data_IF_402919071625
#
_entry.id   IF_402919071625
#
_cell.length_a   1.000
_cell.length_b   1.000
_cell.length_c   1.000
_cell.angle_alpha   90.00
_cell.angle_beta   90.00
_cell.angle_gamma   90.00
#
_symmetry.space_group_name_H-M   'P 1'
#
loop_
_entity.id
_entity.type
_entity.pdbx_description
1 polymer ?
#
# COMPACT_ATOMS: atom_id res chain seq x y z
N UNK A 1 6.23 -9.01 21.74
CA UNK A 1 4.82 -8.35 22.37
C UNK A 1 4.19 -6.93 21.92
N UNK A 2 3.75 -6.59 20.93
CA UNK A 2 3.41 -5.59 20.47
C UNK A 2 2.87 -4.68 21.58
N UNK A 3 3.15 -3.75 22.37
CA UNK A 3 2.61 -3.08 23.23
C UNK A 3 1.71 -1.94 21.87
N UNK A 4 0.20 -1.67 22.15
CA UNK A 4 -0.83 -1.75 21.55
C UNK A 4 -0.22 0.13 21.18
N UNK A 5 -0.13 0.34 19.33
CA UNK A 5 0.34 1.46 19.33
C UNK A 5 -0.94 2.38 18.53
N UNK A 6 -0.78 2.70 19.12
CA UNK A 6 -2.25 3.64 18.58
C UNK A 6 -2.03 4.94 17.34
N UNK A 7 -2.49 5.02 16.31
CA UNK A 7 -2.92 6.49 15.59
C UNK A 7 -3.81 6.97 16.00
N UNK A 8 -3.74 8.32 16.42
CA UNK A 8 -4.99 9.63 16.09
C UNK A 8 -4.58 11.33 16.31
N UNK A 9 -5.99 11.21 16.11
CA UNK A 9 -5.87 12.83 15.47
C UNK A 9 -4.48 13.92 16.71
N UNK A 10 -3.96 14.57 16.52
CA UNK A 10 -3.06 15.44 17.15
C UNK A 10 -4.02 16.17 17.67
N UNK A 11 -4.29 16.76 19.08
CA UNK A 11 -4.71 17.75 19.99
C UNK A 11 -3.86 18.60 20.57
N UNK A 12 -4.18 19.89 20.65
CA UNK A 12 -3.58 20.78 21.45
C UNK A 12 -2.84 20.59 22.61
N UNK A 13 -3.46 19.82 23.08
CA UNK A 13 -2.68 18.98 24.45
C UNK A 13 -1.12 18.24 24.31
N UNK A 14 -1.47 17.80 23.02
CA UNK A 14 0.40 17.07 22.59
C UNK A 14 1.20 18.04 21.89
N UNK A 15 0.63 19.77 22.02
CA UNK A 15 1.90 20.71 21.34
C UNK A 15 3.46 20.48 21.50
N UNK A 16 3.62 20.79 23.04
CA UNK A 16 4.90 20.93 23.43
C UNK A 16 5.37 19.05 23.46
N UNK A 17 4.99 18.20 23.74
CA UNK A 17 5.95 16.74 23.08
C UNK A 17 5.87 16.67 21.76
N UNK A 18 5.16 17.45 21.21
CA UNK A 18 5.69 17.32 19.78
C UNK A 18 6.30 18.12 19.23
N UNK A 19 6.52 19.29 19.76
CA UNK A 19 8.07 20.23 19.20
C UNK A 19 9.18 19.57 19.99
N UNK A 20 9.13 19.02 20.85
CA UNK A 20 10.10 18.27 21.75
C UNK A 20 10.59 17.19 20.73
N UNK A 21 9.87 16.57 20.56
CA UNK A 21 10.15 15.07 19.70
C UNK A 21 10.54 15.38 18.19
N UNK A 22 10.03 16.28 17.48
CA UNK A 22 10.03 17.16 15.76
C UNK A 22 11.81 17.78 16.24
N UNK A 23 12.16 18.42 17.16
CA UNK A 23 13.48 19.40 17.44
C UNK A 23 14.43 17.90 17.63
N UNK A 24 14.33 16.86 18.44
CA UNK A 24 15.24 16.22 18.88
C UNK A 24 15.17 14.89 17.56
N UNK A 25 14.02 14.91 16.59
CA UNK A 25 14.30 14.18 15.34
C UNK A 25 14.73 14.79 14.34
N UNK A 26 14.77 16.27 13.75
CA UNK A 26 15.12 16.66 13.19
C UNK A 26 16.45 17.19 12.82
N UNK A 27 16.93 17.38 14.50
CA UNK A 27 18.60 17.90 14.55
C UNK A 27 19.53 16.40 14.52
N UNK A 28 18.80 15.32 14.60
CA UNK A 28 19.36 14.15 14.06
C UNK A 28 19.33 13.63 12.88
N UNK A 29 18.16 14.03 12.04
CA UNK A 29 18.13 13.93 10.16
C UNK A 29 18.70 14.62 9.70
N UNK A 30 19.04 15.75 10.25
CA UNK A 30 19.33 17.31 9.18
C UNK A 30 21.06 17.84 9.96
N UNK A 31 21.79 17.23 10.38
CA UNK A 31 23.06 17.63 10.75
C UNK A 31 23.49 18.90 10.14
N UNK A 32 23.07 18.92 8.93
CA UNK A 32 23.61 20.07 8.05
C UNK A 32 22.57 21.23 7.46
N UNK A 33 22.06 21.00 8.64
CA UNK A 33 21.04 22.66 8.86
C UNK A 33 21.59 22.90 9.47
N UNK A 34 21.99 24.22 9.90
CA UNK A 34 22.55 25.13 10.78
C UNK A 34 20.96 25.68 11.28
N UNK A 35 21.20 26.03 12.99
CA UNK A 35 19.84 26.05 14.08
C UNK A 35 18.30 25.32 13.47
N UNK A 36 18.53 23.90 12.77
CA UNK A 36 17.10 22.87 12.64
C UNK A 36 16.67 22.23 14.08
N UNK A 37 15.67 22.48 14.42
CA UNK A 37 14.88 22.17 15.56
C UNK A 37 14.73 23.37 16.68
N UNK A 38 14.44 24.41 16.30
CA UNK A 38 15.29 25.18 17.36
C UNK A 38 14.65 27.16 16.64
N UNK A 39 14.47 28.03 17.50
CA UNK A 39 14.01 29.40 17.16
C UNK A 39 12.86 29.58 16.00
N UNK A 40 13.37 29.99 15.37
CA UNK A 40 12.11 30.20 14.01
C UNK A 40 11.84 29.19 13.07
N UNK A 41 12.61 28.24 13.36
CA UNK A 41 11.82 26.98 13.06
C UNK A 41 10.85 26.05 13.77
N UNK A 42 11.64 26.30 15.07
CA UNK A 42 10.49 25.47 16.06
C UNK A 42 8.85 25.98 16.20
N UNK A 43 9.17 27.83 15.92
CA UNK A 43 8.10 28.50 15.70
C UNK A 43 7.02 28.69 14.26
N UNK A 44 7.61 28.23 13.23
CA UNK A 44 6.87 27.97 11.85
C UNK A 44 6.31 26.08 12.26
N UNK A 45 6.87 25.47 12.80
CA UNK A 45 6.67 23.87 13.17
C UNK A 45 4.72 24.84 13.77
N UNK A 46 4.83 25.47 15.09
CA UNK A 46 3.12 25.46 15.68
C UNK A 46 2.70 26.45 15.41
N UNK A 47 3.05 27.68 14.67
CA UNK A 47 2.03 28.85 14.06
C UNK A 47 1.79 28.16 12.70
N UNK A 48 2.29 27.39 11.99
CA UNK A 48 1.87 27.03 10.67
C UNK A 48 1.72 25.67 10.17
N UNK A 49 2.93 24.89 10.57
CA UNK A 49 2.80 23.42 10.37
C UNK A 49 1.29 22.29 10.97
N UNK A 50 1.61 22.86 12.20
CA UNK A 50 0.67 22.27 13.13
C UNK A 50 -1.11 22.73 13.17
N UNK A 51 -1.10 24.34 12.55
CA UNK A 51 -2.48 24.44 12.14
C UNK A 51 -2.57 24.24 10.87
N UNK A 52 -2.19 24.11 9.81
CA UNK A 52 -2.54 23.80 8.29
C UNK A 52 -2.45 22.16 8.08
N UNK A 53 -1.73 21.49 8.85
CA UNK A 53 -1.61 20.17 8.08
C UNK A 53 -2.99 19.35 8.56
N UNK A 54 -3.39 18.19 8.41
CA UNK A 54 -4.12 17.30 8.71
C UNK A 54 -2.94 15.99 9.64
N UNK A 55 -2.90 17.10 11.15
CA UNK A 55 -1.97 16.11 11.87
C UNK A 55 -2.12 15.18 12.48
N UNK A 56 -1.40 13.73 12.65
CA UNK A 56 -1.52 12.31 13.08
C UNK A 56 -0.59 12.69 14.46
N UNK A 57 -0.83 11.62 15.07
CA UNK A 57 0.30 11.14 16.21
C UNK A 57 0.28 9.44 16.77
N UNK A 58 1.36 9.07 16.19
CA UNK A 58 1.52 7.62 17.38
C UNK A 58 1.85 7.81 18.94
N UNK A 59 0.67 7.12 18.93
CA UNK A 59 0.84 6.78 20.82
C UNK A 59 1.37 5.51 21.15
N UNK A 60 1.89 5.12 21.97
CA UNK A 60 2.50 3.75 23.05
C UNK A 60 2.83 4.35 24.40
N UNK A 61 2.06 2.82 24.57
CA UNK A 61 1.60 3.42 26.05
C UNK A 61 1.59 5.06 26.75
N UNK A 62 0.59 5.48 26.06
CA UNK A 62 0.34 7.06 26.68
C UNK A 62 1.15 7.91 26.17
N UNK A 63 2.35 7.68 25.86
CA UNK A 63 3.40 8.53 25.11
C UNK A 63 3.48 8.56 23.22
N UNK A 64 3.60 10.15 23.11
CA UNK A 64 3.60 10.16 22.15
C UNK A 64 4.74 10.29 21.34
N UNK A 65 4.87 9.49 20.41
CA UNK A 65 6.16 8.42 19.51
C UNK A 65 6.61 9.02 18.18
N UNK A 66 5.54 9.65 17.69
CA UNK A 66 5.34 9.87 16.20
C UNK A 66 4.86 11.15 15.83
N UNK A 67 4.42 11.99 14.83
CA UNK A 67 3.96 12.66 14.22
C UNK A 67 4.23 12.78 13.06
N UNK A 68 2.73 13.02 12.31
CA UNK A 68 2.77 12.73 11.07
C UNK A 68 1.68 14.37 10.36
N UNK A 69 2.10 14.90 9.32
CA UNK A 69 1.29 15.95 8.84
C UNK A 69 1.15 15.66 7.62
N UNK A 70 -0.50 15.72 7.07
CA UNK A 70 -0.69 15.93 5.76
C UNK A 70 -1.51 17.07 5.83
N UNK A 71 -1.06 17.41 3.89
CA UNK A 71 -1.39 17.95 3.49
C UNK A 71 -2.45 17.73 2.57
N UNK A 72 -3.40 18.78 1.42
CA UNK A 72 -3.82 18.16 0.48
C UNK A 72 -3.58 17.58 -0.55
N UNK A 73 -4.38 16.07 -1.18
CA UNK A 73 -3.82 15.45 -2.19
C UNK A 73 -2.60 14.39 -1.77
N UNK A 74 -2.76 14.41 -0.71
CA UNK A 74 -1.70 12.85 0.18
C UNK A 74 -0.21 13.69 -0.08
N UNK A 75 -0.04 14.50 0.02
CA UNK A 75 1.51 15.22 0.52
C UNK A 75 2.10 14.72 1.75
N UNK A 76 3.09 14.34 2.00
CA UNK A 76 3.27 13.98 3.20
C UNK A 76 4.47 15.13 3.92
N UNK A 77 3.70 16.14 4.27
CA UNK A 77 4.40 17.98 4.81
C UNK A 77 5.54 17.66 5.89
N UNK A 78 5.46 16.46 6.53
CA UNK A 78 6.05 15.89 7.54
C UNK A 78 6.21 14.74 8.42
N UNK A 79 7.21 13.96 8.98
CA UNK A 79 6.66 12.54 9.09
C UNK A 79 8.18 12.08 10.25
N UNK A 80 7.82 12.57 11.71
CA UNK A 80 8.56 12.12 12.21
C UNK A 80 8.70 11.86 13.52
N UNK A 81 9.75 11.11 14.02
CA UNK A 81 9.46 10.12 14.81
C UNK A 81 10.75 10.23 16.29
N UNK A 82 10.13 9.60 17.29
CA UNK A 82 10.98 10.18 18.71
C UNK A 82 12.23 9.36 18.42
N UNK A 83 13.71 9.82 18.32
CA UNK A 83 14.77 8.92 18.40
C UNK A 83 14.33 7.72 18.63
N UNK A 84 14.46 7.11 20.11
CA UNK A 84 14.35 6.17 21.10
C UNK A 84 13.19 5.24 20.49
N UNK A 85 12.14 5.91 19.53
CA UNK A 85 10.86 4.87 19.03
C UNK A 85 11.19 4.29 17.39
N UNK A 86 12.77 5.17 17.07
CA UNK A 86 12.82 4.84 15.39
C UNK A 86 13.34 3.20 15.39
N UNK A 87 13.26 2.81 14.33
CA UNK A 87 13.30 1.10 14.11
C UNK A 87 12.49 0.01 14.52
N UNK A 88 11.72 0.91 15.34
CA UNK A 88 9.89 -0.05 15.87
C UNK A 88 8.72 -0.16 14.79
N UNK A 89 8.79 -0.04 13.95
CA UNK A 89 7.89 0.38 12.89
C UNK A 89 6.77 1.55 13.04
N UNK A 90 6.81 2.25 14.23
CA UNK A 90 5.82 3.81 14.06
C UNK A 90 6.17 4.30 12.98
N UNK A 91 7.15 4.80 12.44
CA UNK A 91 7.34 5.37 11.03
C UNK A 91 6.21 4.98 10.23
N UNK A 92 6.71 3.35 9.66
CA UNK A 92 5.68 2.53 8.73
C UNK A 92 4.52 2.67 8.73
N UNK A 93 3.39 2.53 10.21
CA UNK A 93 3.00 2.47 10.48
C UNK A 93 1.58 4.17 10.49
N UNK A 94 2.48 5.18 10.40
CA UNK A 94 2.32 6.74 10.11
C UNK A 94 1.75 6.72 8.53
N UNK A 95 2.88 6.01 7.80
CA UNK A 95 2.63 6.43 6.24
C UNK A 95 1.40 5.36 5.87
N UNK A 96 1.75 3.98 6.40
CA UNK A 96 0.27 3.18 5.79
C UNK A 96 -1.09 3.81 5.83
N UNK A 97 -1.11 4.65 7.46
CA UNK A 97 -2.10 4.87 7.89
C UNK A 97 -2.67 6.43 6.62
N UNK A 98 -1.70 7.24 6.34
CA UNK A 98 -1.85 7.99 5.89
C UNK A 98 -2.17 7.23 3.99
N UNK A 99 -1.31 6.14 3.51
CA UNK A 99 -2.01 5.73 2.09
C UNK A 99 -3.46 5.00 2.58
N UNK A 100 -3.62 4.88 3.41
CA UNK A 100 -5.15 4.11 3.80
C UNK A 100 -6.22 5.16 3.49
N UNK A 101 -6.03 6.95 3.64
CA UNK A 101 -6.89 7.84 3.59
C UNK A 101 -6.69 8.41 1.96
N UNK A 102 -5.53 8.44 1.42
CA UNK A 102 -5.26 9.28 0.41
C UNK A 102 -4.70 8.42 -1.05
N UNK A 103 -4.68 7.17 -1.04
CA UNK A 103 -4.25 5.46 -1.70
C UNK A 103 -2.91 6.17 -2.41
N UNK A 104 -2.67 6.78 -3.06
CA UNK A 104 -1.44 8.08 -3.47
C UNK A 104 -0.98 8.81 -2.50
N UNK A 105 0.56 9.01 -2.26
CA UNK A 105 1.39 9.55 -1.41
C UNK A 105 2.71 10.35 -2.19
N UNK A 106 2.90 11.23 -1.96
CA UNK A 106 3.75 12.36 -2.20
C UNK A 106 4.69 13.27 -1.17
N UNK A 107 6.33 13.47 -1.46
CA UNK A 107 6.54 13.85 -0.36
C UNK A 107 8.31 14.65 -0.97
N UNK A 108 8.47 15.51 -0.10
CA UNK A 108 10.23 15.83 -0.17
C UNK A 108 11.18 15.45 1.02
N UNK A 109 12.16 15.02 0.59
CA UNK A 109 13.46 14.88 1.48
C UNK A 109 14.70 15.00 0.57
N UNK A 110 15.30 15.71 1.70
CA UNK A 110 16.37 16.18 1.62
C UNK A 110 17.86 15.03 0.86
N UNK A 111 18.53 15.38 0.23
CA UNK A 111 19.37 14.47 -0.87
C UNK A 111 20.34 14.22 0.45
N UNK A 112 20.71 15.00 1.38
CA UNK A 112 21.41 14.88 2.36
C UNK A 112 21.00 13.75 3.67
N UNK A 113 19.51 13.84 3.49
CA UNK A 113 18.71 12.34 4.24
C UNK A 113 18.94 11.18 3.86
N UNK A 114 20.16 10.38 3.76
CA UNK A 114 20.29 9.34 3.34
C UNK A 114 19.20 7.90 4.02
N UNK A 115 19.43 8.35 5.72
CA UNK A 115 18.24 7.36 6.49
C UNK A 115 16.82 7.38 5.75
N UNK A 116 16.38 8.83 5.91
CA UNK A 116 14.98 8.88 5.27
C UNK A 116 14.73 8.35 3.63
N UNK A 117 15.91 8.38 3.05
CA UNK A 117 15.68 8.17 1.54
C UNK A 117 15.43 6.83 2.01
N UNK A 118 16.16 5.81 2.18
CA UNK A 118 16.63 4.52 2.38
C UNK A 118 14.60 3.95 3.06
N UNK A 119 14.54 4.62 3.89
CA UNK A 119 13.24 4.60 4.82
C UNK A 119 12.15 4.62 3.47
N UNK A 120 12.32 5.62 2.65
CA UNK A 120 10.66 6.06 1.63
C UNK A 120 10.85 4.72 0.70
N UNK A 121 12.22 4.28 0.39
CA UNK A 121 12.30 3.41 -0.64
C UNK A 121 11.90 2.20 -0.25
N UNK A 122 12.00 1.61 0.66
CA UNK A 122 11.38 0.55 1.21
C UNK A 122 9.68 0.51 1.64
N UNK A 123 9.33 1.90 1.40
CA UNK A 123 7.98 1.61 1.52
C UNK A 123 6.84 1.67 0.08
N UNK A 124 8.35 2.29 -1.18
CA UNK A 124 7.65 1.80 -2.62
C UNK A 124 7.90 3.52 -2.88
N UNK A 125 8.41 3.66 -2.18
CA UNK A 125 8.19 5.53 -2.79
C UNK A 125 9.32 5.50 -3.71
N UNK A 126 9.24 6.12 -4.95
CA UNK A 126 10.23 6.19 -6.17
C UNK A 126 10.22 7.80 -6.46
N UNK A 127 11.23 8.38 -7.06
CA UNK A 127 12.27 9.79 -7.49
C UNK A 127 10.83 10.03 -8.31
N UNK A 128 10.66 11.01 -8.31
CA UNK A 128 9.99 11.52 -9.65
C UNK A 128 10.62 13.15 -9.90
N UNK A 129 11.26 13.64 -9.04
CA UNK A 129 12.04 15.01 -9.21
C UNK A 129 13.18 15.49 -8.35
N UNK A 130 13.76 16.77 -8.55
CA UNK A 130 14.70 17.46 -7.63
C UNK A 130 14.51 18.49 -7.52
N UNK A 131 14.42 19.23 -6.40
CA UNK A 131 14.44 20.75 -6.34
C UNK A 131 15.85 21.07 -5.49
N UNK A 132 15.93 22.45 -5.45
CA UNK A 132 16.33 23.43 -4.15
C UNK A 132 15.53 23.80 -3.49
N UNK A 133 15.91 23.65 -2.10
CA UNK A 133 14.84 23.98 -0.77
C UNK A 133 15.70 25.52 -1.02
N UNK A 134 14.29 26.48 -0.82
CA UNK A 134 14.59 28.03 -1.14
C UNK A 134 15.06 28.70 0.39
N UNK A 135 14.48 28.06 1.27
CA UNK A 135 15.24 28.46 2.53
C UNK A 135 16.91 28.14 2.94
N UNK A 136 17.14 26.78 3.08
CA UNK A 136 18.19 25.96 3.33
C UNK A 136 19.35 26.21 1.85
N UNK A 137 19.31 26.71 1.08
CA UNK A 137 19.70 26.16 -0.46
C UNK A 137 19.88 24.14 -0.37
N UNK A 138 19.70 23.34 -0.05
CA UNK A 138 19.83 22.12 0.12
C UNK A 138 19.23 21.52 -1.25
N UNK A 139 19.63 20.46 -1.85
CA UNK A 139 19.42 19.91 -2.68
C UNK A 139 17.60 18.89 -1.94
N UNK A 140 16.71 18.79 -2.27
CA UNK A 140 15.67 18.29 -2.08
C UNK A 140 15.06 17.24 -3.44
N UNK A 141 14.72 15.73 -3.34
CA UNK A 141 13.91 15.23 -3.70
C UNK A 141 12.71 15.14 -3.90
N UNK A 142 12.09 14.99 -4.67
CA UNK A 142 10.84 15.03 -4.41
C UNK A 142 10.04 13.08 -4.57
N UNK A 143 9.62 12.28 -4.13
CA UNK A 143 9.16 11.00 -4.43
C UNK A 143 7.81 10.88 -3.91
N UNK A 144 7.32 10.07 -4.72
CA UNK A 144 6.28 9.28 -4.57
C UNK A 144 6.09 8.25 -4.77
N UNK A 145 4.95 7.52 -3.88
CA UNK A 145 4.39 6.08 -3.97
C UNK A 145 3.41 6.36 -4.60
N UNK A 146 3.06 5.61 -5.47
CA UNK A 146 1.33 5.13 -6.07
C UNK A 146 0.48 4.52 -5.50
N UNK A 147 -0.69 5.07 -5.63
CA UNK A 147 -2.06 4.11 -5.05
C UNK A 147 -1.67 2.87 -5.58
N UNK A 148 -2.07 1.87 -4.48
CA UNK A 148 -2.13 0.39 -4.75
C UNK A 148 -2.98 0.01 -6.13
N UNK A 149 -2.49 -0.93 -7.25
CA UNK A 149 -3.18 -1.40 -8.17
C UNK A 149 -4.59 -2.10 -7.15
N UNK A 150 -6.30 -1.62 -7.49
CA UNK A 150 -7.16 -2.29 -6.80
C UNK A 150 -7.38 -3.54 -7.57
N UNK A 151 -7.68 -4.71 -7.60
CA UNK A 151 -8.03 -5.70 -8.39
C UNK A 151 -8.90 -6.68 -8.17
N UNK A 152 -9.93 -8.00 -8.84
CA UNK A 152 -10.66 -8.59 -7.82
C UNK A 152 -10.41 -9.67 -8.58
N UNK A 153 -10.34 -10.67 -7.79
CA UNK A 153 -9.94 -12.26 -8.58
C UNK A 153 -10.61 -13.41 -8.02
N UNK A 154 -11.53 -14.59 -9.31
CA UNK A 154 -11.91 -15.30 -8.77
C UNK A 154 -11.50 -16.64 -8.02
N UNK A 155 -11.78 -17.34 -7.00
CA UNK A 155 -11.13 -18.66 -6.94
C UNK A 155 -12.40 -19.55 -6.92
N UNK A 156 -12.01 -19.85 -8.55
CA UNK A 156 -12.94 -21.37 -8.60
C UNK A 156 -12.02 -22.15 -8.71
N UNK A 157 -12.24 -23.28 -7.74
CA UNK A 157 -11.82 -24.60 -7.38
C UNK A 157 -12.32 -25.72 -7.66
N UNK A 158 -11.86 -26.90 -8.62
CA UNK A 158 -12.45 -28.02 -9.03
C UNK A 158 -11.15 -29.15 -8.95
N UNK A 159 -11.94 -29.98 -8.23
CA UNK A 159 -10.98 -31.05 -7.92
C UNK A 159 -9.55 -31.27 -7.63
N UNK A 160 -9.65 -29.89 -6.22
CA UNK A 160 -8.50 -29.19 -6.00
C UNK A 160 -7.45 -28.66 -6.83
N UNK A 161 -7.67 -28.16 -7.83
CA UNK A 161 -7.23 -27.41 -9.08
C UNK A 161 -7.52 -25.94 -8.95
N UNK A 162 -6.79 -24.84 -9.41
CA UNK A 162 -7.67 -23.40 -9.33
C UNK A 162 -7.23 -22.78 -10.66
N UNK A 163 -8.64 -22.24 -10.77
CA UNK A 163 -8.51 -22.05 -12.78
C UNK A 163 -7.69 -20.43 -12.12
N UNK A 164 -6.71 -20.59 -13.57
CA UNK A 164 -6.10 -19.74 -13.92
C UNK A 164 -5.74 -19.05 -15.16
N UNK A 165 -5.93 -17.82 -15.67
CA UNK A 165 -6.15 -17.40 -17.00
C UNK A 165 -4.60 -16.73 -17.66
N UNK A 166 -4.84 -16.97 -18.80
CA UNK A 166 -3.46 -16.35 -19.20
C UNK A 166 -3.26 -15.27 -20.45
N UNK A 167 -3.35 -14.25 -20.12
CA UNK A 167 -3.79 -13.19 -21.60
C UNK A 167 -2.50 -12.86 -22.86
N UNK A 168 -3.13 -12.49 -23.63
CA UNK A 168 -1.80 -12.56 -24.98
C UNK A 168 -0.94 -12.20 -24.47
N UNK A 169 0.11 -12.52 -25.37
CA UNK A 169 1.79 -11.81 -25.13
C UNK A 169 1.87 -11.89 -23.82
N UNK A 170 1.56 -12.57 -22.77
CA UNK A 170 2.47 -13.03 -21.47
C UNK A 170 2.45 -14.11 -21.42
N UNK A 171 3.48 -14.63 -20.63
CA UNK A 171 4.02 -16.17 -19.87
C UNK A 171 3.42 -16.56 -18.97
N UNK A 172 2.90 -16.14 -18.14
CA UNK A 172 2.25 -15.67 -16.44
C UNK A 172 1.15 -15.94 -16.94
N UNK A 173 0.52 -17.08 -15.80
CA UNK A 173 -0.85 -17.12 -15.46
C UNK A 173 -1.14 -16.27 -14.31
N UNK A 174 -2.38 -15.95 -13.88
CA UNK A 174 -3.06 -14.88 -13.43
C UNK A 174 -4.83 -15.64 -12.78
N UNK A 175 -5.14 -15.04 -11.80
CA UNK A 175 -6.45 -15.76 -11.38
C UNK A 175 -7.52 -15.00 -12.77
N UNK A 176 -8.60 -15.30 -12.81
CA UNK A 176 -9.27 -14.62 -13.65
C UNK A 176 -10.40 -13.82 -12.79
N UNK A 177 -9.77 -12.55 -14.04
CA UNK A 177 -10.25 -11.28 -12.89
C UNK A 177 -9.90 -10.00 -13.54
N UNK A 178 -10.41 -8.61 -12.99
CA UNK A 178 -9.16 -7.63 -13.37
C UNK A 178 -9.26 -6.29 -12.37
N UNK A 179 -9.43 -5.21 -13.09
CA UNK A 179 -9.33 -3.93 -12.22
C UNK A 179 -10.94 -3.51 -12.12
N UNK A 180 -11.29 -2.51 -11.51
CA UNK A 180 -11.93 -1.84 -11.42
C UNK A 180 -12.74 -0.91 -12.43
N UNK A 181 -13.33 -0.61 -12.98
CA UNK A 181 -13.99 0.37 -13.54
C UNK A 181 -14.85 1.53 -12.48
N UNK A 182 -14.85 2.79 -12.89
CA UNK A 182 -15.43 3.64 -12.04
C UNK A 182 -16.99 3.25 -11.85
N UNK A 183 -17.33 3.62 -10.47
CA UNK A 183 -18.28 3.45 -9.87
C UNK A 183 -19.20 1.91 -9.26
N UNK A 184 -18.40 0.51 -10.23
CA UNK A 184 -18.26 -0.75 -9.66
C UNK A 184 -17.98 -0.98 -8.55
N UNK A 185 -18.81 -2.07 -7.98
CA UNK A 185 -18.57 -2.37 -6.67
C UNK A 185 -17.46 -3.80 -7.04
N UNK A 186 -17.06 -4.08 -6.37
CA UNK A 186 -15.77 -5.36 -6.57
C UNK A 186 -16.41 -6.40 -7.04
N UNK A 187 -17.77 -6.87 -6.32
CA UNK A 187 -18.17 -8.34 -6.88
C UNK A 187 -18.90 -7.83 -8.50
N UNK A 188 -19.53 -6.94 -8.73
CA UNK A 188 -19.49 -6.02 -10.11
C UNK A 188 -18.34 -6.33 -11.01
N UNK A 189 -17.63 -5.63 -10.65
CA UNK A 189 -16.20 -5.63 -11.24
C UNK A 189 -15.80 -7.31 -12.14
N UNK A 190 -15.85 -8.22 -10.48
CA UNK A 190 -15.52 -9.58 -10.79
C UNK A 190 -16.60 -10.46 -12.25
N UNK A 191 -18.37 -9.79 -12.24
CA UNK A 191 -18.80 -10.65 -12.86
C UNK A 191 -18.62 -9.94 -14.38
N UNK A 192 -18.31 -8.75 -14.41
CA UNK A 192 -17.96 -8.08 -15.61
C UNK A 192 -16.60 -9.00 -16.28
N UNK A 193 -15.42 -8.66 -15.49
CA UNK A 193 -14.13 -9.54 -16.08
C UNK A 193 -14.66 -10.89 -16.24
N UNK A 194 -15.18 -11.68 -15.73
CA UNK A 194 -15.34 -13.04 -15.67
C UNK A 194 -16.27 -13.17 -17.16
N UNK A 195 -17.16 -12.39 -17.54
CA UNK A 195 -18.09 -12.32 -18.83
C UNK A 195 -16.90 -12.05 -19.69
N UNK A 196 -16.60 -11.37 -19.58
CA UNK A 196 -15.17 -10.63 -20.91
C UNK A 196 -14.23 -11.83 -21.11
N UNK A 197 -13.38 -11.98 -20.08
CA UNK A 197 -12.39 -12.77 -20.11
C UNK A 197 -12.49 -14.31 -20.61
N UNK A 198 -13.66 -15.05 -19.93
CA UNK A 198 -14.22 -15.87 -19.69
C UNK A 198 -15.51 -16.74 -20.53
N UNK A 199 -16.59 -15.88 -20.87
CA UNK A 199 -17.65 -16.00 -21.14
C UNK A 199 -18.56 -16.38 -20.26
N UNK A 200 -18.83 -16.33 -18.96
CA UNK A 200 -18.98 -16.83 -17.63
C UNK A 200 -20.13 -16.12 -17.62
N UNK A 201 -21.32 -16.26 -17.25
CA UNK A 201 -22.40 -15.21 -16.49
C UNK A 201 -22.41 -16.20 -14.89
N UNK A 202 -21.72 -14.93 -14.06
CA UNK A 202 -21.58 -15.25 -12.90
C UNK A 202 -22.32 -14.15 -11.64
N UNK A 203 -23.36 -14.40 -11.68
CA UNK A 203 -24.38 -13.05 -11.03
C UNK A 203 -23.43 -12.27 -9.87
N UNK A 204 -23.19 -11.06 -9.51
CA UNK A 204 -22.51 -10.60 -8.57
C UNK A 204 -23.22 -10.65 -7.31
N UNK A 205 -24.33 -10.99 -6.94
CA UNK A 205 -24.94 -11.41 -5.72
C UNK A 205 -24.53 -12.91 -5.28
N UNK A 206 -24.33 -13.67 -6.24
CA UNK A 206 -23.63 -14.96 -5.67
C UNK A 206 -22.16 -15.05 -5.59
N UNK A 207 -21.30 -14.14 -5.21
CA UNK A 207 -19.95 -13.84 -5.36
C UNK A 207 -19.66 -13.68 -3.61
N UNK A 208 -19.09 -14.43 -2.91
CA UNK A 208 -18.76 -13.71 -1.64
C UNK A 208 -16.84 -13.72 -1.00
N UNK A 209 -16.75 -12.39 -0.80
CA UNK A 209 -16.03 -11.94 -0.43
C UNK A 209 -14.96 -13.31 0.43
N UNK A 210 -13.82 -13.75 -0.10
CA UNK A 210 -12.86 -14.75 0.97
C UNK A 210 -11.79 -14.00 1.86
N UNK A 211 -10.83 -13.05 0.81
CA UNK A 211 -9.78 -12.72 1.71
C UNK A 211 -9.41 -11.37 0.97
N UNK A 212 -8.56 -10.76 1.06
CA UNK A 212 -7.50 -10.12 0.15
C UNK A 212 -6.47 -10.53 0.45
N UNK A 213 -5.38 -10.26 -0.39
CA UNK A 213 -3.67 -10.36 -1.18
C UNK A 213 -3.36 -9.24 -1.11
N UNK A 214 -2.32 -8.98 -0.51
CA UNK A 214 -1.58 -7.62 -0.76
C UNK A 214 -0.08 -7.98 -1.07
N UNK A 215 0.25 -7.55 -2.37
CA UNK A 215 1.86 -7.87 -3.02
C UNK A 215 1.91 -6.85 -3.69
N UNK A 216 3.12 -6.96 -4.32
CA UNK A 216 3.20 -6.16 -5.50
C UNK A 216 2.84 -6.49 -6.82
N UNK A 217 2.33 -5.57 -7.62
CA UNK A 217 1.75 -6.15 -9.22
C UNK A 217 2.49 -6.83 -10.08
N UNK A 218 2.47 -8.21 -10.43
CA UNK A 218 3.60 -8.35 -11.58
C UNK A 218 3.83 -7.68 -12.45
N UNK A 219 4.95 -7.11 -13.40
CA UNK A 219 5.26 -6.33 -14.78
C UNK A 219 4.96 -4.82 -14.08
N UNK A 220 4.63 -4.08 -13.03
CA UNK A 220 4.08 -3.04 -12.50
C UNK A 220 5.26 -2.26 -11.84
N UNK A 221 6.43 -2.35 -12.19
CA UNK A 221 7.31 -1.65 -11.73
C UNK A 221 7.37 -1.22 -10.15
N UNK A 222 7.08 -2.30 -9.18
CA UNK A 222 7.09 -2.43 -7.60
C UNK A 222 6.32 -1.95 -7.15
N UNK A 223 4.65 -1.55 -8.66
CA UNK A 223 3.55 -1.08 -7.91
C UNK A 223 2.48 -2.13 -6.75
N UNK A 224 2.37 -1.74 -5.23
CA UNK A 224 1.48 -2.04 -4.95
C UNK A 224 0.52 -2.92 -5.32
N UNK A 225 -0.39 -4.43 -4.73
CA UNK A 225 -1.56 -4.84 -5.84
C UNK A 225 -2.12 -5.07 -4.25
N UNK A 226 -3.50 -5.09 -4.52
CA UNK A 226 -4.72 -5.19 -3.42
C UNK A 226 -5.56 -5.59 -4.13
N UNK A 227 -5.79 -7.13 -3.97
CA UNK A 227 -6.50 -7.85 -5.00
C UNK A 227 -7.73 -8.45 -3.68
N UNK A 228 -8.78 -8.26 -3.83
CA UNK A 228 -10.02 -9.03 -3.24
C UNK A 228 -10.35 -10.28 -3.99
N UNK A 229 -10.11 -11.14 -3.08
CA UNK A 229 -10.48 -12.80 -3.89
C UNK A 229 -11.94 -12.81 -3.13
N UNK A 230 -12.85 -13.26 -4.80
CA UNK A 230 -14.44 -14.44 -4.22
C UNK A 230 -14.22 -15.76 -4.66
N UNK A 231 -15.53 -16.23 -3.50
CA UNK A 231 -15.61 -17.44 -4.22
C UNK A 231 -17.16 -17.71 -4.42
N UNK A 232 -17.96 -18.84 -4.89
CA UNK A 232 -19.13 -18.13 -5.61
C UNK A 232 -19.59 -18.62 -7.23
N UNK A 233 -20.45 -18.45 -7.32
CA UNK A 233 -20.75 -18.66 -8.72
C UNK A 233 -21.01 -20.16 -8.91
N UNK A 234 -21.45 -20.70 -10.63
CA UNK A 234 -21.36 -21.87 -10.68
C UNK A 234 -20.69 -22.89 -10.63
N UNK A 235 -20.74 -24.19 -10.04
CA UNK A 235 -19.83 -25.27 -9.83
C UNK A 235 -19.10 -25.83 -10.94
N UNK A 236 -19.90 -25.78 -11.84
CA UNK A 236 -19.78 -25.97 -13.18
C UNK A 236 -19.30 -25.22 -13.91
N UNK A 237 -17.87 -24.78 -14.64
CA UNK A 237 -17.98 -23.96 -15.63
C UNK A 237 -16.98 -24.53 -17.03
N UNK A 238 -17.30 -24.12 -18.24
CA UNK A 238 -16.75 -24.23 -19.37
C UNK A 238 -16.70 -22.77 -20.14
N UNK A 239 -15.59 -22.38 -19.57
CA UNK A 239 -14.97 -21.21 -19.84
C UNK A 239 -14.84 -21.59 -21.32
N UNK A 240 -15.25 -20.19 -21.93
CA UNK A 240 -14.81 -19.46 -23.50
C UNK A 240 -13.55 -18.52 -23.35
N UNK A 241 -12.16 -18.72 -23.73
CA UNK A 241 -11.47 -17.57 -23.56
C UNK A 241 -12.04 -16.76 -24.87
N UNK A 242 -12.29 -15.33 -23.90
CA UNK A 242 -12.60 -13.88 -24.19
C UNK A 242 -11.20 -13.36 -25.46
N UNK A 243 -11.69 -12.30 -25.86
CA UNK A 243 -10.03 -11.95 -27.30
C UNK A 243 -9.01 -11.23 -26.28
N UNK A 244 -8.69 -11.41 -24.77
CA UNK A 244 -8.01 -11.10 -24.61
C UNK A 244 -7.01 -12.06 -23.95
N UNK A 245 -7.74 -13.33 -23.95
CA UNK A 245 -7.25 -14.52 -22.71
C UNK A 245 -6.77 -15.47 -24.45
N UNK A 246 -4.92 -15.82 -23.85
CA UNK A 246 -5.09 -16.69 -24.85
C UNK A 246 -5.11 -18.36 -24.64
N UNK A 247 -5.25 -18.48 -23.41
CA UNK A 247 -5.73 -19.66 -22.92
C UNK A 247 -6.02 -19.96 -20.97
N UNK A 248 -7.01 -21.40 -20.59
CA UNK A 248 -7.12 -21.04 -19.35
C UNK A 248 -6.68 -22.52 -18.98
N UNK A 249 -6.01 -22.62 -17.60
CA UNK A 249 -5.62 -24.34 -16.92
C UNK A 249 -6.28 -24.33 -15.74
N UNK A 250 -6.20 -25.21 -15.25
CA UNK A 250 -6.44 -25.98 -14.17
C UNK A 250 -5.46 -26.35 -13.12
N UNK A 251 -4.44 -25.34 -11.81
CA UNK A 251 -3.15 -25.42 -11.71
C UNK A 251 -4.08 -26.34 -10.03
N UNK A 252 -2.67 -27.14 -9.96
CA UNK A 252 -2.54 -27.71 -8.31
C UNK A 252 -1.40 -26.94 -8.24
N UNK A 253 -1.33 -26.72 -6.53
CA UNK A 253 0.16 -26.28 -5.80
C UNK A 253 0.99 -25.84 -6.91
N UNK A 254 1.92 -26.86 -6.83
CA UNK A 254 3.08 -27.00 -7.75
C UNK A 254 3.09 -26.31 -8.72
N UNK A 255 2.31 -26.82 -9.90
CA UNK A 255 2.11 -26.12 -11.05
C UNK A 255 2.05 -24.24 -11.05
N UNK A 256 0.74 -23.98 -10.11
CA UNK A 256 0.62 -22.38 -9.78
C UNK A 256 1.94 -21.57 -9.19
N UNK A 257 2.95 -22.38 -8.39
CA UNK A 257 4.31 -21.40 -7.82
C UNK A 257 4.88 -21.58 -9.30
N UNK A 258 5.13 -22.58 -10.04
CA UNK A 258 6.25 -22.37 -11.74
C UNK A 258 5.60 -21.55 -12.56
N UNK A 259 4.15 -21.59 -12.86
CA UNK A 259 3.77 -20.83 -13.72
C UNK A 259 3.28 -19.55 -13.53
N UNK A 260 2.15 -19.06 -12.79
CA UNK A 260 1.50 -18.27 -11.83
C UNK A 260 2.30 -16.91 -11.20
N UNK A 261 1.77 -15.58 -11.75
CA UNK A 261 2.12 -14.57 -10.70
C UNK A 261 2.45 -14.93 -9.28
N UNK A 262 3.43 -14.00 -8.67
CA UNK A 262 3.85 -14.55 -7.15
C UNK A 262 2.39 -14.14 -5.98
N UNK A 263 1.45 -13.18 -6.63
CA UNK A 263 0.63 -13.08 -5.36
C UNK A 263 -0.36 -14.48 -5.68
N UNK A 264 -0.62 -15.05 -6.76
CA UNK A 264 -0.89 -16.60 -7.15
C UNK A 264 -0.74 -17.49 -5.79
N UNK A 265 0.88 -17.67 -6.14
CA UNK A 265 1.41 -18.39 -4.64
C UNK A 265 0.55 -18.23 -2.99
N UNK A 266 0.48 -16.84 -2.64
CA UNK A 266 -0.22 -16.69 -1.78
C UNK A 266 -1.70 -17.14 -1.76
N UNK A 267 -2.34 -17.07 -3.08
CA UNK A 267 -3.79 -17.65 -3.02
C UNK A 267 -3.78 -18.97 -2.99
N UNK A 268 -2.93 -19.98 -3.62
CA UNK A 268 -2.55 -21.12 -2.84
C UNK A 268 -2.21 -21.23 -1.82
N UNK A 269 -1.35 -20.47 -1.48
CA UNK A 269 -1.24 -20.86 -0.05
C UNK A 269 -2.23 -20.82 1.42
N UNK A 270 -3.24 -20.28 1.16
CA UNK A 270 -4.42 -19.51 1.74
C UNK A 270 -5.19 -20.67 1.08
N UNK A 271 -5.63 -21.08 0.15
CA UNK A 271 -5.98 -22.39 -0.05
C UNK A 271 -6.55 -23.41 0.39
N UNK A 272 -4.90 -23.67 0.59
CA UNK A 272 -4.45 -24.67 1.12
C UNK A 272 -4.72 -25.10 2.75
N UNK A 273 -3.87 -23.82 3.41
CA UNK A 273 -4.58 -23.52 4.80
C UNK A 273 -5.86 -23.91 5.25
N UNK A 274 -6.91 -23.50 4.40
CA UNK A 274 -8.32 -23.49 4.57
C UNK A 274 -8.82 -24.96 4.15
N UNK A 275 -8.04 -26.12 3.76
CA UNK A 275 -8.21 -27.22 3.43
C UNK A 275 -9.34 -27.72 1.68
N UNK A 276 -8.94 -26.17 1.26
CA UNK A 276 -9.78 -26.13 -0.32
C UNK A 276 -9.15 -26.37 -1.60
N UNK A 277 -8.20 -26.74 -1.26
CA UNK A 277 -6.62 -27.62 -2.12
C UNK A 277 -6.04 -28.23 -1.46
N UNK A 278 -5.63 -29.43 -1.95
CA UNK A 278 -4.49 -30.23 -1.67
C UNK A 278 -3.06 -29.75 -1.23
N UNK A 279 -2.02 -30.43 -0.31
CA UNK A 279 -1.26 -29.54 -0.02
C UNK A 279 -0.06 -30.02 -1.09
#
# INVERSE_FOLDING_TARGET
MSRDMIIRRYRDADQDVVIDLWSRAVRRAHPFIEGEGEGERARILREVYLVRAENWVAERAGTVVGLLGLLPGGEIGGLFVAPEAQGGGVGRQLVEHAAARYGALTLEVFEGNARARRFYAHLGFTERGRRVDEETGQPLLVLERAAPLKSVGWLHVREGRLLSVRTRGNDTFYLPGGKYEPGESAPEALSRELSEELGLDVPAGTLTEAFVIHDVAHGKNGRRLHMTCFTGGPQEVVPVPGREIAEYAWFGRREARERCAPAHSQVVDRLVAQGRMPG
#
